data_IF_313775093012
#
_entry.id   IF_313775093012
#
_cell.length_a   1.000
_cell.length_b   1.000
_cell.length_c   1.000
_cell.angle_alpha   90.00
_cell.angle_beta   90.00
_cell.angle_gamma   90.00
#
_symmetry.space_group_name_H-M   'P 1'
#
loop_
_entity.id
_entity.type
_entity.pdbx_description
1 polymer ?
#
# COMPACT_ATOMS: atom_id res chain seq x y z
N UNK A 1 57.14 0.01 -14.10
CA UNK A 1 56.95 0.54 -15.09
C UNK A 1 54.96 -0.12 -15.10
N UNK A 2 54.23 0.75 -14.73
CA UNK A 2 53.57 2.06 -15.61
C UNK A 2 52.45 1.64 -16.01
N UNK A 3 51.16 1.94 -15.58
CA UNK A 3 50.63 2.69 -15.19
C UNK A 3 49.19 3.14 -15.20
N UNK A 4 48.59 4.01 -14.32
CA UNK A 4 47.48 3.79 -14.10
C UNK A 4 46.60 4.23 -15.56
N UNK A 5 45.24 4.02 -15.34
CA UNK A 5 44.23 4.24 -16.42
C UNK A 5 43.34 4.29 -15.84
N UNK A 6 42.98 4.96 -14.38
CA UNK A 6 41.78 5.77 -14.61
C UNK A 6 41.33 6.83 -15.60
N UNK A 7 40.37 5.86 -16.05
CA UNK A 7 39.12 6.24 -17.22
C UNK A 7 38.12 6.27 -16.82
N UNK A 8 37.23 6.84 -15.99
CA UNK A 8 35.95 7.83 -16.10
C UNK A 8 34.59 7.13 -15.58
N UNK A 9 34.59 7.12 -14.72
CA UNK A 9 33.54 6.63 -13.49
C UNK A 9 32.64 7.81 -13.90
N UNK A 10 32.70 9.28 -14.80
CA UNK A 10 31.88 10.16 -15.15
C UNK A 10 30.95 10.12 -16.28
N UNK A 11 31.23 9.21 -16.75
CA UNK A 11 30.15 9.40 -18.10
C UNK A 11 28.98 8.38 -17.86
N UNK A 12 29.02 7.53 -17.18
CA UNK A 12 28.00 6.81 -16.30
C UNK A 12 26.76 7.56 -15.56
N UNK A 13 27.23 8.81 -14.78
CA UNK A 13 25.87 9.49 -14.46
C UNK A 13 25.37 10.47 -15.38
N UNK A 14 25.79 10.70 -16.26
CA UNK A 14 25.71 11.63 -17.77
C UNK A 14 24.16 10.43 -17.86
N UNK A 15 24.53 9.25 -18.38
CA UNK A 15 23.10 9.17 -19.15
C UNK A 15 22.03 8.92 -18.49
N UNK A 16 21.91 8.75 -16.99
CA UNK A 16 21.23 8.98 -16.22
C UNK A 16 20.58 10.09 -15.97
N UNK A 17 21.11 11.27 -15.58
CA UNK A 17 20.92 12.06 -15.65
C UNK A 17 19.82 12.56 -17.01
N UNK A 18 20.33 12.47 -18.18
CA UNK A 18 19.18 12.66 -19.61
C UNK A 18 18.10 11.82 -19.45
N UNK A 19 18.27 10.65 -18.94
CA UNK A 19 16.78 9.52 -18.89
C UNK A 19 16.01 10.41 -17.89
N UNK A 20 16.29 10.83 -16.63
CA UNK A 20 15.51 11.65 -16.01
C UNK A 20 14.43 12.45 -16.25
N UNK A 21 15.53 13.90 -17.30
CA UNK A 21 14.89 14.56 -18.13
C UNK A 21 13.78 14.38 -18.76
N UNK A 22 14.19 13.29 -19.90
CA UNK A 22 12.87 13.07 -20.41
C UNK A 22 11.73 12.33 -20.43
N UNK A 23 11.63 11.89 -18.95
CA UNK A 23 10.77 11.26 -18.32
C UNK A 23 9.70 12.49 -17.73
N UNK A 24 10.17 13.81 -17.11
CA UNK A 24 9.80 14.83 -16.73
C UNK A 24 9.82 16.56 -17.85
N UNK A 25 9.78 15.74 -18.97
CA UNK A 25 9.35 17.10 -20.59
C UNK A 25 8.52 16.22 -21.12
N UNK A 26 7.71 14.88 -20.53
CA UNK A 26 7.10 14.37 -21.40
C UNK A 26 5.49 14.59 -20.90
N UNK A 27 5.81 15.27 -20.05
CA UNK A 27 3.81 15.99 -19.77
C UNK A 27 3.57 17.49 -19.93
N UNK A 28 3.90 17.89 -21.29
CA UNK A 28 3.83 19.05 -21.64
C UNK A 28 2.94 19.18 -22.98
N UNK A 29 1.83 18.40 -23.28
CA UNK A 29 1.23 18.68 -24.75
C UNK A 29 -0.09 19.27 -24.76
N UNK A 30 -0.58 20.38 -24.57
CA UNK A 30 -1.63 21.05 -25.18
C UNK A 30 -3.11 20.39 -24.19
N UNK A 31 -3.54 21.50 -23.00
CA UNK A 31 -4.94 21.49 -23.22
C UNK A 31 -5.23 23.44 -23.67
N UNK A 32 -5.32 23.29 -24.91
CA UNK A 32 -6.41 24.83 -25.16
C UNK A 32 -7.44 24.15 -25.43
N UNK A 33 -8.62 24.34 -24.19
CA UNK A 33 -10.21 24.62 -24.07
C UNK A 33 -10.12 25.50 -23.07
N UNK A 34 -10.65 26.89 -23.06
CA UNK A 34 -11.31 27.54 -21.60
C UNK A 34 -12.55 26.43 -22.10
N UNK A 35 -12.73 26.45 -20.61
CA UNK A 35 -14.28 26.28 -19.66
C UNK A 35 -14.07 26.76 -18.69
N UNK A 36 -14.65 27.63 -18.16
CA UNK A 36 -14.85 28.45 -17.24
C UNK A 36 -16.07 27.06 -16.01
N UNK A 37 -15.32 26.46 -15.07
CA UNK A 37 -16.66 26.07 -14.24
C UNK A 37 -15.21 25.74 -13.37
N UNK A 38 -15.20 27.07 -11.49
CA UNK A 38 -15.08 26.61 -10.64
C UNK A 38 -15.64 25.27 -9.76
N UNK A 39 -14.30 24.72 -9.28
CA UNK A 39 -14.97 23.76 -7.92
C UNK A 39 -14.27 23.67 -7.31
N UNK A 40 -13.93 24.43 -6.13
CA UNK A 40 -12.89 24.46 -5.04
C UNK A 40 -13.57 23.29 -4.30
N UNK A 41 -12.81 21.86 -4.85
CA UNK A 41 -13.37 20.81 -3.73
C UNK A 41 -11.79 19.90 -3.69
N UNK A 42 -11.14 20.36 -2.43
CA UNK A 42 -10.52 19.53 -1.59
C UNK A 42 -11.32 18.11 -1.95
N UNK A 43 -11.19 17.00 -2.08
CA UNK A 43 -11.61 15.80 -1.86
C UNK A 43 -10.33 14.75 -1.78
N UNK A 44 -9.61 14.93 -0.53
CA UNK A 44 -8.89 13.46 -0.20
C UNK A 44 -9.87 12.40 -0.13
N UNK A 45 -10.16 12.28 -1.43
CA UNK A 45 -11.39 10.62 -1.48
C UNK A 45 -10.17 9.58 -0.99
N UNK A 46 -10.35 9.25 0.40
CA UNK A 46 -9.88 8.05 0.57
C UNK A 46 -11.01 6.88 -0.40
N UNK A 47 -10.61 6.38 -1.41
CA UNK A 47 -11.32 5.40 -2.18
C UNK A 47 -10.61 3.91 -1.53
N UNK A 48 -11.82 3.86 -0.66
CA UNK A 48 -12.31 2.78 0.14
C UNK A 48 -12.47 1.77 -0.85
N UNK A 49 -11.46 0.82 -1.11
CA UNK A 49 -11.41 -0.05 -1.99
C UNK A 49 -12.89 -1.03 -1.09
N UNK A 50 -13.84 -1.20 -2.12
CA UNK A 50 -15.27 -1.57 -2.39
C UNK A 50 -15.59 -2.97 -1.33
N UNK A 51 -14.66 -3.23 -1.52
CA UNK A 51 -14.54 -4.18 -0.51
C UNK A 51 -13.76 -4.71 0.80
N UNK A 52 -12.78 -3.79 1.04
CA UNK A 52 -12.84 -3.75 2.37
C UNK A 52 -13.40 -4.55 3.75
N UNK A 53 -13.13 -5.16 4.48
CA UNK A 53 -13.87 -5.81 5.57
C UNK A 53 -13.18 -6.78 6.65
N UNK A 54 -13.65 -6.97 7.35
CA UNK A 54 -13.17 -7.79 8.19
C UNK A 54 -14.75 -8.31 9.47
N UNK A 55 -14.51 -9.29 9.89
CA UNK A 55 -15.04 -10.01 10.99
C UNK A 55 -14.60 -10.20 12.16
N UNK A 56 -15.58 -9.41 13.12
CA UNK A 56 -14.75 -9.49 14.66
C UNK A 56 -15.51 -11.07 14.99
N UNK A 57 -14.56 -11.95 15.75
CA UNK A 57 -14.32 -13.23 16.23
C UNK A 57 -14.61 -13.12 17.53
N UNK A 58 -14.39 -11.66 18.23
CA UNK A 58 -14.31 -11.67 20.13
C UNK A 58 -12.64 -11.63 20.28
N UNK A 59 -13.04 -11.20 21.62
CA UNK A 59 -11.51 -10.98 22.43
C UNK A 59 -10.89 -10.44 21.57
N UNK A 60 -10.76 -9.48 20.47
CA UNK A 60 -9.38 -8.97 19.61
C UNK A 60 -9.24 -9.62 19.06
N UNK A 61 -9.67 -10.80 18.17
CA UNK A 61 -9.40 -11.59 17.21
C UNK A 61 -10.36 -10.96 15.60
N UNK A 62 -9.54 -10.90 14.97
CA UNK A 62 -10.70 -10.15 13.34
C UNK A 62 -9.95 -11.01 12.57
N UNK A 63 -10.76 -11.68 11.74
CA UNK A 63 -10.61 -12.27 10.01
C UNK A 63 -11.04 -11.57 9.35
N UNK A 64 -9.95 -11.14 8.31
CA UNK A 64 -9.94 -10.44 6.93
C UNK A 64 -10.16 -11.36 5.80
N UNK A 65 -11.51 -11.82 5.43
CA UNK A 65 -11.76 -12.53 4.62
C UNK A 65 -11.05 -12.71 3.18
N UNK A 66 -10.09 -12.14 2.55
CA UNK A 66 -9.45 -11.31 1.42
C UNK A 66 -7.98 -11.97 1.01
N UNK A 67 -7.75 -12.24 -0.10
CA UNK A 67 -6.45 -12.85 -0.97
C UNK A 67 -5.46 -11.56 -1.12
N UNK A 68 -6.19 -10.31 -1.56
CA UNK A 68 -5.65 -9.37 -2.52
C UNK A 68 -5.34 -8.63 -1.25
N UNK A 69 -3.66 -8.68 -1.63
CA UNK A 69 -3.05 -7.37 -0.97
C UNK A 69 -3.30 -5.87 -0.39
N UNK A 70 -4.00 -5.40 -1.97
CA UNK A 70 -4.81 -4.37 -1.46
C UNK A 70 -5.65 -3.77 -0.27
N UNK A 71 -6.40 -5.04 -0.52
CA UNK A 71 -7.83 -5.32 0.38
C UNK A 71 -7.70 -5.31 1.55
N UNK A 72 -6.23 -6.45 1.78
CA UNK A 72 -6.45 -6.67 3.07
C UNK A 72 -5.34 -5.10 3.87
N UNK A 73 -4.94 -4.41 3.31
CA UNK A 73 -4.24 -3.32 3.75
C UNK A 73 -5.39 -2.14 4.08
N UNK A 74 -6.36 -1.98 3.16
CA UNK A 74 -8.00 -1.22 3.71
C UNK A 74 -8.10 -1.73 4.72
N UNK A 75 -8.68 -3.14 5.02
CA UNK A 75 -9.39 -3.69 5.94
C UNK A 75 -8.60 -4.10 7.11
N UNK A 76 -7.25 -3.67 7.05
CA UNK A 76 -6.41 -3.43 8.44
C UNK A 76 -6.51 -1.96 8.85
N UNK A 77 -6.16 -1.19 7.79
CA UNK A 77 -6.58 0.53 8.13
C UNK A 77 -7.56 1.05 8.70
N UNK A 78 -9.24 0.04 7.78
CA UNK A 78 -10.30 0.24 8.29
C UNK A 78 -10.38 -0.12 10.22
N UNK A 79 -9.87 -1.46 10.57
CA UNK A 79 -9.57 -2.32 11.51
C UNK A 79 -9.22 -1.56 12.74
N UNK A 80 -8.08 -0.69 12.13
CA UNK A 80 -7.61 0.47 12.99
C UNK A 80 -8.02 1.67 13.50
N UNK A 81 -8.90 2.10 12.31
CA UNK A 81 -9.71 2.93 12.23
C UNK A 81 -10.87 2.87 13.45
N UNK A 82 -11.38 2.06 13.33
CA UNK A 82 -12.87 1.51 14.50
C UNK A 82 -12.60 1.26 15.53
N UNK A 83 -11.18 0.82 15.92
CA UNK A 83 -10.24 0.34 17.19
C UNK A 83 -9.40 0.96 16.67
N UNK A 84 -9.49 2.16 17.77
CA UNK A 84 -7.74 2.59 18.37
C UNK A 84 -7.21 2.34 19.01
N UNK A 85 -8.00 2.07 20.36
CA UNK A 85 -7.38 1.31 21.47
C UNK A 85 -6.80 -0.13 21.43
N UNK A 86 -6.63 -0.69 19.99
CA UNK A 86 -6.08 -1.82 19.77
C UNK A 86 -4.92 -1.71 19.12
N UNK A 87 -3.74 -2.33 19.98
CA UNK A 87 -2.65 -2.72 19.21
C UNK A 87 -2.64 -4.02 18.19
N UNK A 88 -2.33 -4.23 17.16
CA UNK A 88 -2.07 -5.45 16.36
C UNK A 88 -0.98 -6.14 16.51
N UNK A 89 -0.95 -7.26 17.44
CA UNK A 89 -0.08 -7.63 17.86
C UNK A 89 0.33 -8.95 16.70
N UNK A 90 -0.32 -9.58 16.16
CA UNK A 90 -0.06 -10.92 15.35
C UNK A 90 -0.81 -10.50 14.43
N UNK A 91 -1.01 -11.28 12.88
CA UNK A 91 -0.94 -11.67 11.74
C UNK A 91 -0.96 -13.03 10.69
N UNK A 92 -1.66 -13.96 11.49
CA UNK A 92 -1.61 -15.18 10.38
C UNK A 92 -2.33 -15.59 9.46
N UNK A 93 -1.83 -16.08 8.38
CA UNK A 93 -2.76 -16.79 6.91
C UNK A 93 -3.83 -17.80 7.37
N UNK A 94 -4.32 -17.52 6.74
CA UNK A 94 -5.56 -18.66 7.09
C UNK A 94 -5.78 -19.62 5.35
N UNK A 95 -4.53 -20.73 5.11
CA UNK A 95 -5.18 -21.48 3.92
C UNK A 95 -5.96 -22.40 3.86
N UNK A 96 -6.71 -22.81 2.65
CA UNK A 96 -7.34 -23.91 2.61
C UNK A 96 -6.56 -25.46 2.34
N UNK A 97 -7.24 -26.27 3.96
CA UNK A 97 -6.61 -27.66 3.57
C UNK A 97 -7.09 -28.76 2.72
N UNK A 98 -7.83 -28.25 1.82
CA UNK A 98 -9.15 -29.50 1.31
C UNK A 98 -8.70 -29.43 -0.15
N UNK A 99 -8.19 -30.59 -0.36
CA UNK A 99 -8.91 -31.46 -1.69
C UNK A 99 -7.45 -31.33 -2.77
N UNK A 100 -5.90 -31.56 -2.54
CA UNK A 100 -4.98 -31.38 -3.82
C UNK A 100 -4.88 -29.94 -4.15
N UNK A 101 -5.43 -29.04 -3.87
CA UNK A 101 -4.71 -27.70 -3.82
C UNK A 101 -4.68 -27.49 -2.74
N UNK A 102 -3.49 -28.05 -1.95
CA UNK A 102 -2.83 -27.16 -0.81
C UNK A 102 -2.44 -25.98 -1.17
N UNK A 103 -3.21 -24.42 -0.84
CA UNK A 103 -2.12 -23.48 -0.47
C UNK A 103 -2.93 -22.21 -1.29
N UNK A 104 -4.67 -22.43 -1.24
CA UNK A 104 -5.52 -21.31 -1.18
C UNK A 104 -5.81 -20.32 -0.26
N UNK A 105 -5.18 -18.96 0.25
CA UNK A 105 -5.32 -18.45 0.87
C UNK A 105 -6.68 -18.19 0.66
N UNK A 106 -7.16 -17.87 2.68
CA UNK A 106 -8.35 -17.82 2.68
C UNK A 106 -8.68 -16.31 3.15
N UNK A 107 -7.18 -15.70 3.87
CA UNK A 107 -7.90 -14.84 4.52
C UNK A 107 -6.51 -14.67 5.43
N UNK A 108 -7.19 -13.75 6.64
CA UNK A 108 -5.67 -13.35 8.15
C UNK A 108 -6.53 -12.93 9.17
N UNK A 109 -6.01 -14.15 10.11
CA UNK A 109 -6.50 -13.80 11.47
C UNK A 109 -5.44 -12.48 11.95
N UNK A 110 -5.87 -11.92 12.57
CA UNK A 110 -5.28 -10.46 13.15
C UNK A 110 -5.79 -10.87 14.67
N UNK A 111 -4.77 -10.87 15.38
CA UNK A 111 -4.92 -10.71 16.86
C UNK A 111 -4.84 -8.97 17.29
N UNK A 112 -5.46 -8.14 18.44
CA UNK A 112 -4.91 -7.59 19.19
C UNK A 112 -4.46 -7.43 20.58
N UNK A 113 -4.34 -6.54 21.12
CA UNK A 113 -3.88 -6.18 22.44
C UNK A 113 -4.65 -5.27 22.55
N UNK A 114 -5.62 -4.63 23.98
CA UNK A 114 -5.93 -3.49 24.58
C UNK A 114 -4.64 -2.39 24.80
N UNK A 115 -4.67 -1.27 24.12
CA UNK A 115 -3.30 -0.59 24.73
C UNK A 115 -3.74 -0.03 26.17
N UNK A 116 -3.12 -0.11 26.85
CA UNK A 116 -3.46 0.04 28.64
C UNK A 116 -3.04 1.84 28.70
N UNK A 117 -4.61 2.41 28.57
CA UNK A 117 -4.15 3.58 28.99
C UNK A 117 -3.34 3.91 30.20
N UNK A 118 -2.34 4.27 30.49
CA UNK A 118 -1.82 4.92 32.04
C UNK A 118 -2.54 5.87 31.98
N UNK A 119 -3.22 5.95 33.28
CA UNK A 119 -4.23 7.12 33.56
C UNK A 119 -2.80 7.06 34.71
#
# INVERSE_FOLDING_TARGET
MEGQNMVSHAKWKFVFLVFLIAVLSGCQSEQNSETDSDDTKKATETETIQDASYEDRGENIFFIPHSELDVIIESVKMLRREHPNIEIKNMTEVRSAKGGNLNRLLGYIVIGEETEENN
#
